data_IF_620306398440
#
_entry.id   IF_620306398440
#
_cell.length_a   1.000
_cell.length_b   1.000
_cell.length_c   1.000
_cell.angle_alpha   90.00
_cell.angle_beta   90.00
_cell.angle_gamma   90.00
#
_symmetry.space_group_name_H-M   'P 1'
#
loop_
_entity.id
_entity.type
_entity.pdbx_description
1 polymer ?
#
# COMPACT_ATOMS: atom_id res chain seq x y z
N UNK A 1 61.23 29.10 -4.80
CA UNK A 1 60.01 27.96 -6.06
C UNK A 1 59.66 27.00 -4.65
N UNK A 2 60.42 26.71 -3.93
CA UNK A 2 59.96 25.36 -2.81
C UNK A 2 58.71 25.79 -1.77
N UNK A 3 58.37 26.31 -1.25
CA UNK A 3 56.79 27.24 -0.81
C UNK A 3 55.47 26.72 -1.74
N UNK A 4 56.07 27.41 -3.03
CA UNK A 4 54.80 27.09 -4.20
C UNK A 4 54.39 25.85 -4.53
N UNK A 5 55.51 25.11 -4.39
CA UNK A 5 55.66 23.36 -4.81
C UNK A 5 54.64 22.89 -3.18
N UNK A 6 54.96 23.13 -2.45
CA UNK A 6 54.41 22.34 -1.23
C UNK A 6 52.37 23.19 -1.71
N UNK A 7 52.53 23.79 -1.31
CA UNK A 7 50.93 25.05 -1.68
C UNK A 7 50.40 23.42 -2.40
N UNK A 8 51.03 23.56 -3.78
CA UNK A 8 50.25 22.73 -4.87
C UNK A 8 49.81 21.38 -4.31
N UNK A 9 51.17 20.70 -3.68
CA UNK A 9 50.59 19.31 -3.32
C UNK A 9 49.52 18.80 -2.61
N UNK A 10 49.66 20.18 -1.51
CA UNK A 10 48.73 19.75 -0.50
C UNK A 10 47.30 20.33 -1.04
N UNK A 11 47.08 21.27 -1.85
CA UNK A 11 45.88 21.88 -2.76
C UNK A 11 45.28 20.13 -3.49
N UNK A 12 45.99 19.65 -4.13
CA UNK A 12 45.98 18.61 -4.95
C UNK A 12 45.06 17.18 -3.18
N UNK A 13 46.11 16.86 -2.89
CA UNK A 13 45.32 15.89 -1.57
C UNK A 13 44.38 16.28 -1.03
N UNK A 14 43.70 17.91 -0.77
CA UNK A 14 42.57 18.03 -0.31
C UNK A 14 41.51 18.06 -1.40
N UNK A 15 41.77 17.87 -2.57
CA UNK A 15 40.97 17.95 -3.71
C UNK A 15 40.46 16.19 -3.81
N UNK A 16 41.44 15.43 -3.73
CA UNK A 16 41.48 14.14 -3.23
C UNK A 16 40.67 13.85 -2.12
N UNK A 17 40.71 14.23 -1.22
CA UNK A 17 39.94 14.02 0.00
C UNK A 17 38.62 14.47 -0.15
N UNK A 18 38.44 15.30 -0.82
CA UNK A 18 36.80 15.69 -0.73
C UNK A 18 36.23 14.83 -2.32
N UNK A 19 36.76 14.01 -2.78
CA UNK A 19 36.00 13.34 -3.52
C UNK A 19 35.81 11.79 -2.94
N UNK A 20 36.53 11.70 -1.62
CA UNK A 20 36.10 10.18 -1.12
C UNK A 20 34.99 10.80 -0.06
N UNK A 21 33.79 11.21 0.09
CA UNK A 21 32.70 11.46 0.82
C UNK A 21 31.66 9.57 0.12
N UNK A 22 31.98 9.04 0.66
CA UNK A 22 30.76 7.76 0.81
C UNK A 22 29.67 8.20 0.79
N UNK A 23 28.37 8.22 0.00
CA UNK A 23 27.29 8.54 0.20
C UNK A 23 26.77 7.64 0.82
N UNK A 24 27.20 8.13 2.51
CA UNK A 24 26.50 7.18 3.14
C UNK A 24 25.25 7.89 4.54
N UNK A 25 24.33 7.55 3.12
CA UNK A 25 22.86 8.18 4.57
C UNK A 25 21.80 8.58 3.33
N UNK A 26 21.73 7.79 2.09
CA UNK A 26 20.29 8.62 1.40
C UNK A 26 19.12 7.65 1.65
N UNK A 27 18.92 7.33 3.33
CA UNK A 27 17.79 7.29 3.63
C UNK A 27 16.70 7.87 4.13
N UNK A 28 16.94 8.86 3.89
CA UNK A 28 15.89 10.25 4.43
C UNK A 28 15.17 10.97 2.91
N UNK A 29 14.45 10.07 1.79
CA UNK A 29 13.57 10.84 1.33
C UNK A 29 12.86 9.51 0.27
N UNK A 30 12.76 8.13 1.24
CA UNK A 30 12.31 7.24 -0.09
C UNK A 30 10.68 7.95 0.48
N UNK A 31 10.56 8.63 -0.21
CA UNK A 31 8.45 9.16 -0.85
C UNK A 31 8.21 7.35 -0.55
N UNK A 32 7.72 7.06 0.99
CA UNK A 32 6.35 6.25 0.85
C UNK A 32 5.62 6.51 0.13
N UNK A 33 5.14 5.79 -1.10
CA UNK A 33 3.67 5.87 -1.89
C UNK A 33 3.05 4.49 -1.34
N UNK A 34 2.14 5.55 -0.46
CA UNK A 34 1.14 4.09 -0.47
C UNK A 34 0.39 3.90 -1.56
N UNK A 35 0.57 2.48 -1.92
CA UNK A 35 -0.42 2.00 -2.87
C UNK A 35 -1.63 2.10 -2.57
N UNK A 36 -2.62 2.61 -2.72
CA UNK A 36 -3.88 2.56 -2.50
C UNK A 36 -4.54 0.78 -2.94
N UNK A 37 -5.23 0.34 -1.59
CA UNK A 37 -5.59 -1.21 -2.40
C UNK A 37 -6.55 -0.96 -3.67
N UNK A 38 -7.33 -2.01 -4.25
CA UNK A 38 -7.82 -1.90 -5.76
C UNK A 38 -9.12 -1.07 -5.22
N UNK A 39 -9.82 -0.33 -5.92
CA UNK A 39 -11.14 -0.02 -6.08
C UNK A 39 -12.22 -0.90 -5.31
N UNK A 40 -11.72 -1.97 -5.67
CA UNK A 40 -12.87 -3.34 -5.05
C UNK A 40 -12.50 -3.50 -3.69
N UNK A 41 -11.14 -3.93 -3.25
CA UNK A 41 -10.89 -4.23 -1.76
C UNK A 41 -11.07 -2.83 -1.17
N UNK A 42 -11.24 -1.61 -1.26
CA UNK A 42 -11.36 -0.14 -0.59
C UNK A 42 -12.70 -0.11 -0.64
N UNK A 43 -13.81 -0.65 -1.48
CA UNK A 43 -15.18 -0.36 -0.93
C UNK A 43 -15.87 -1.35 -0.14
N UNK A 44 -14.86 -2.87 -0.38
CA UNK A 44 -14.98 -4.16 1.00
C UNK A 44 -14.57 -3.50 2.29
N UNK A 45 -13.38 -3.06 2.11
CA UNK A 45 -12.99 -2.25 3.49
C UNK A 45 -13.97 -1.40 3.58
N UNK A 46 -14.68 -0.53 3.46
CA UNK A 46 -15.38 0.50 3.53
C UNK A 46 -16.59 -0.29 4.25
N UNK A 47 -17.05 -0.81 4.03
CA UNK A 47 -18.16 -2.27 4.51
C UNK A 47 -17.67 -2.81 5.38
N UNK A 48 -16.73 -3.01 5.61
CA UNK A 48 -16.52 -3.74 7.20
C UNK A 48 -15.88 -3.08 8.20
N UNK A 49 -15.19 -1.72 7.86
CA UNK A 49 -14.47 -0.56 8.87
C UNK A 49 -16.29 0.10 9.39
N UNK A 50 -16.52 0.29 8.98
CA UNK A 50 -17.92 1.19 8.93
C UNK A 50 -18.94 0.42 9.05
N UNK A 51 -19.68 -0.17 10.62
CA UNK A 51 -20.72 -1.02 10.99
C UNK A 51 -21.92 -0.03 10.81
N UNK A 52 -23.17 -0.94 10.13
CA UNK A 52 -24.48 0.03 9.68
C UNK A 52 -24.58 -0.09 10.90
N UNK A 53 -25.45 0.83 11.56
CA UNK A 53 -26.20 0.99 12.28
C UNK A 53 -27.41 1.17 12.17
N UNK A 54 -28.77 0.74 12.39
CA UNK A 54 -30.20 1.45 12.10
C UNK A 54 -30.48 2.35 12.64
N UNK A 55 -29.88 2.92 13.69
CA UNK A 55 -29.92 4.60 14.06
C UNK A 55 -29.59 5.60 12.79
N UNK A 56 -28.53 4.93 12.48
CA UNK A 56 -28.19 6.38 11.26
C UNK A 56 -29.26 6.64 10.02
N UNK A 57 -29.90 5.20 9.36
CA UNK A 57 -30.67 5.39 8.56
C UNK A 57 -30.21 5.06 7.22
N UNK A 58 -29.00 4.35 7.38
CA UNK A 58 -28.29 3.62 6.28
C UNK A 58 -28.70 2.64 5.97
N UNK A 59 -29.53 2.59 4.48
CA UNK A 59 -30.02 1.27 3.91
C UNK A 59 -28.88 0.32 3.60
N UNK A 60 -29.36 -0.85 4.12
CA UNK A 60 -27.97 -2.37 3.78
C UNK A 60 -29.49 -2.85 2.42
N UNK A 61 -28.62 -2.59 1.41
CA UNK A 61 -29.40 -3.75 0.21
C UNK A 61 -28.08 -4.76 -0.06
N UNK A 62 -28.78 -5.89 0.21
CA UNK A 62 -27.90 -7.24 -0.06
C UNK A 62 -28.69 -7.98 -0.96
N UNK A 63 -28.49 -8.42 -2.21
CA UNK A 63 -28.87 -9.27 -3.36
C UNK A 63 -28.50 -9.87 -4.08
N UNK A 64 -28.38 -11.48 -3.33
CA UNK A 64 -28.17 -12.43 -4.06
C UNK A 64 -27.99 -12.89 -5.51
N UNK A 65 -27.27 -13.19 -6.19
CA UNK A 65 -26.99 -13.15 -7.17
C UNK A 65 -27.30 -14.66 -7.63
N UNK A 66 -26.34 -15.73 -7.27
CA UNK A 66 -26.26 -17.01 -7.06
C UNK A 66 -25.55 -17.78 -6.09
N UNK A 67 -25.73 -18.78 -6.16
CA UNK A 67 -24.63 -19.85 -4.91
C UNK A 67 -24.19 -20.59 -6.38
N UNK A 68 -22.39 -20.29 -6.28
CA UNK A 68 -22.16 -21.93 -6.94
C UNK A 68 -21.93 -22.77 -6.12
N UNK A 69 -22.76 -23.92 -6.54
CA UNK A 69 -22.46 -25.19 -5.62
C UNK A 69 -21.50 -26.06 -6.49
N UNK A 70 -20.82 -26.11 -6.06
CA UNK A 70 -19.60 -27.44 -6.42
C UNK A 70 -19.23 -28.84 -5.45
N UNK A 71 -19.73 -30.15 -5.64
CA UNK A 71 -19.59 -30.95 -4.63
C UNK A 71 -20.06 -30.05 -3.20
N UNK A 72 -18.97 -30.20 -2.34
CA UNK A 72 -19.22 -29.65 -0.82
C UNK A 72 -18.75 -28.38 -0.83
N UNK A 73 -18.68 -27.46 -1.71
CA UNK A 73 -18.43 -26.35 -2.10
C UNK A 73 -19.70 -25.26 -2.04
N UNK A 74 -20.09 -24.36 -1.65
CA UNK A 74 -20.73 -23.24 -1.38
C UNK A 74 -20.40 -22.45 -1.62
N UNK A 75 -20.47 -21.31 -2.79
CA UNK A 75 -19.76 -19.80 -2.48
C UNK A 75 -20.83 -19.07 -3.03
N UNK A 76 -21.53 -18.51 -2.06
CA UNK A 76 -22.89 -17.60 -2.83
C UNK A 76 -22.06 -16.19 -2.85
N UNK A 77 -22.64 -15.68 -3.85
CA UNK A 77 -22.00 -14.66 -5.10
C UNK A 77 -23.40 -13.39 -4.73
N UNK A 78 -23.07 -12.54 -4.28
CA UNK A 78 -23.79 -11.48 -4.23
C UNK A 78 -23.34 -10.05 -4.15
N UNK A 79 -24.33 -9.15 -4.19
CA UNK A 79 -23.96 -7.50 -4.19
C UNK A 79 -24.46 -6.80 -3.36
N UNK A 80 -23.70 -5.93 -2.64
CA UNK A 80 -23.59 -5.01 -1.57
C UNK A 80 -24.04 -3.74 -1.88
N UNK A 81 -25.28 -3.26 -1.70
CA UNK A 81 -24.74 -1.79 -1.77
C UNK A 81 -25.05 -1.09 -0.37
N UNK A 82 -24.23 0.26 0.12
CA UNK A 82 -23.98 0.64 1.18
C UNK A 82 -24.47 2.11 0.91
N UNK A 83 -25.79 2.64 1.28
CA UNK A 83 -26.56 3.64 1.35
C UNK A 83 -26.06 5.07 1.81
N UNK A 84 -25.33 5.62 1.52
CA UNK A 84 -24.90 6.76 2.49
C UNK A 84 -24.32 8.40 2.08
N UNK A 85 -24.56 8.25 0.74
CA UNK A 85 -24.09 9.20 0.26
C UNK A 85 -22.76 8.66 -1.13
N UNK A 86 -22.78 9.13 -2.33
CA UNK A 86 -21.54 8.75 -2.88
C UNK A 86 -20.75 10.08 -3.13
N UNK A 87 -19.40 9.78 -2.76
CA UNK A 87 -18.06 10.58 -2.58
C UNK A 87 -18.05 10.99 -4.22
N UNK A 88 -18.10 12.19 -4.69
CA UNK A 88 -17.55 12.44 -6.02
C UNK A 88 -16.15 11.98 -6.37
N UNK A 89 -14.74 11.73 -5.68
CA UNK A 89 -13.71 11.24 -5.48
C UNK A 89 -14.00 10.16 -5.10
N UNK A 90 -15.27 8.95 -5.09
CA UNK A 90 -14.99 7.57 -4.98
C UNK A 90 -14.70 7.65 -6.24
N UNK A 91 -13.48 6.14 -6.16
CA UNK A 91 -13.61 4.90 -7.38
C UNK A 91 -14.54 4.01 -7.82
N UNK A 92 -15.03 3.93 -8.90
CA UNK A 92 -15.52 2.53 -9.07
C UNK A 92 -15.29 1.72 -8.88
N UNK A 93 -15.74 0.62 -7.91
CA UNK A 93 -15.15 -0.80 -7.94
C UNK A 93 -16.22 -1.46 -9.69
N UNK A 94 -15.77 -2.51 -9.03
CA UNK A 94 -15.81 -3.46 -10.63
C UNK A 94 -17.80 -3.62 -11.03
N UNK A 95 -19.01 -3.10 -10.16
CA UNK A 95 -20.04 -3.19 -10.55
C UNK A 95 -20.54 -1.59 -10.97
N UNK A 96 -20.38 -0.72 -9.73
CA UNK A 96 -20.36 0.54 -10.29
C UNK A 96 -19.60 1.72 -8.36
N UNK A 97 -20.42 2.95 -8.25
CA UNK A 97 -19.78 3.49 -7.18
C UNK A 97 -20.60 3.48 -6.16
N UNK A 98 -20.07 3.11 -5.01
CA UNK A 98 -21.15 2.42 -3.80
C UNK A 98 -21.44 0.80 -3.65
N UNK A 99 -21.49 0.44 -4.99
CA UNK A 99 -22.07 -1.38 -5.15
C UNK A 99 -20.50 -2.04 -4.83
N UNK A 100 -20.32 -3.37 -4.25
CA UNK A 100 -19.30 -4.11 -3.95
C UNK A 100 -20.14 -5.60 -4.28
N UNK A 101 -18.71 -6.08 -4.64
CA UNK A 101 -19.36 -7.77 -4.81
C UNK A 101 -19.05 -8.52 -3.82
N UNK A 102 -19.38 -9.05 -3.22
CA UNK A 102 -19.20 -10.49 -2.40
C UNK A 102 -19.38 -11.71 -3.15
N UNK A 103 -17.73 -12.42 -3.23
CA UNK A 103 -17.88 -13.39 -3.83
C UNK A 103 -16.44 -13.83 -2.79
N UNK A 104 -16.96 -15.41 -2.06
CA UNK A 104 -16.42 -15.72 -0.42
C UNK A 104 -15.28 -15.71 -0.54
N UNK A 105 -14.36 -14.86 -0.96
CA UNK A 105 -12.68 -14.92 -1.20
C UNK A 105 -11.86 -13.75 -1.92
N UNK A 106 -11.78 -12.37 -0.98
CA UNK A 106 -10.81 -11.36 -0.92
C UNK A 106 -9.88 -11.16 -0.38
N UNK A 107 -8.59 -11.01 -1.18
CA UNK A 107 -7.44 -11.17 -0.73
C UNK A 107 -7.28 -9.22 -0.71
N UNK A 108 -6.90 -8.65 0.25
CA UNK A 108 -6.19 -7.76 0.42
C UNK A 108 -4.94 -7.04 1.04
N UNK A 109 -4.21 -6.49 0.42
CA UNK A 109 -2.46 -6.03 1.46
C UNK A 109 -2.28 -4.89 0.98
N UNK A 110 -2.39 -3.88 2.27
CA UNK A 110 -1.85 -2.71 2.63
C UNK A 110 -0.72 -2.58 3.28
N UNK A 111 0.44 -2.24 2.54
CA UNK A 111 2.15 -1.96 2.76
C UNK A 111 1.69 -0.89 3.43
N UNK A 112 2.56 -1.27 4.27
CA UNK A 112 2.97 0.38 5.44
C UNK A 112 4.62 0.39 5.52
N UNK A 113 4.97 0.85 4.81
CA UNK A 113 6.54 1.05 5.02
C UNK A 113 7.51 0.05 3.43
N UNK A 114 8.40 -0.75 4.15
CA UNK A 114 8.87 -2.03 3.40
C UNK A 114 8.18 -2.82 3.41
N UNK A 115 7.84 -3.73 2.08
CA UNK A 115 7.36 -5.20 1.69
C UNK A 115 7.68 -6.01 2.85
N UNK A 116 7.22 -7.03 3.36
CA UNK A 116 7.71 -7.92 4.55
C UNK A 116 9.09 -8.80 3.43
N UNK A 117 8.28 -9.21 2.07
CA UNK A 117 8.86 -9.93 1.30
C UNK A 117 10.17 -9.41 0.75
N UNK A 118 10.23 -7.78 0.82
CA UNK A 118 11.44 -7.67 0.33
C UNK A 118 12.53 -7.77 1.61
N UNK A 119 13.33 -9.13 0.77
CA UNK A 119 14.71 -9.47 1.60
C UNK A 119 15.78 -8.51 1.89
N UNK A 120 15.26 -7.30 1.26
CA UNK A 120 16.84 -5.86 1.49
C UNK A 120 17.42 -5.81 2.63
N UNK A 121 17.28 -6.32 3.59
CA UNK A 121 18.13 -5.96 4.83
C UNK A 121 18.20 -7.41 6.02
N UNK A 122 18.21 -8.61 5.78
CA UNK A 122 18.36 -9.19 6.76
C UNK A 122 19.62 -10.12 5.88
N UNK A 123 20.88 -10.02 5.22
CA UNK A 123 21.42 -10.80 5.29
C UNK A 123 22.90 -10.68 6.07
N UNK A 124 22.37 -10.34 7.91
CA UNK A 124 23.15 -9.81 8.83
C UNK A 124 22.28 -10.34 10.27
N UNK A 125 21.48 -10.53 10.39
CA UNK A 125 20.78 -10.96 11.75
C UNK A 125 20.44 -12.45 11.86
N UNK A 126 21.97 -13.28 12.47
CA UNK A 126 21.80 -14.59 13.19
C UNK A 126 21.78 -14.12 14.75
N UNK A 127 20.44 -14.52 15.35
CA UNK A 127 20.53 -14.66 16.76
C UNK A 127 21.13 -15.93 17.16
N UNK A 128 22.11 -16.01 18.11
CA UNK A 128 22.93 -16.48 18.58
C UNK A 128 21.67 -17.93 18.87
#
# INVERSE_FOLDING_TARGET
MKTRLIQITVMVFLAFAAKAEDHFGDYATRKYSIIPPSPEVASLMKYIDIPVSHYTGQPVIDIPIYTLTEGSLKVPISINYKGGGLKQNELPGIISKGWSLSVGMTLSRTVYGLPDECSCFISNYRPY
#
